data_IF_487274542768
#
_entry.id   IF_487274542768
#
_cell.length_a   1.000
_cell.length_b   1.000
_cell.length_c   1.000
_cell.angle_alpha   90.00
_cell.angle_beta   90.00
_cell.angle_gamma   90.00
#
_symmetry.space_group_name_H-M   'P 1'
#
loop_
_entity.id
_entity.type
_entity.pdbx_description
1 polymer ?
2 polymer ?
3 non-polymer ?
4 non-polymer ?
5 water ?
#
# COMPACT_ATOMS: atom_id res chain seq x y z
N UNK A 8 -10.23 6.54 -22.45
CA UNK A 8 -9.96 6.53 -20.97
C UNK A 8 -9.79 5.09 -20.43
N UNK A 9 -8.84 4.90 -19.52
CA UNK A 9 -8.56 3.60 -19.01
C UNK A 9 -9.22 3.37 -17.66
N UNK A 10 -9.42 2.11 -17.30
CA UNK A 10 -9.98 1.85 -15.95
C UNK A 10 -8.78 1.61 -15.01
N UNK A 11 -8.88 2.04 -13.75
CA UNK A 11 -7.82 1.77 -12.77
C UNK A 11 -7.59 0.24 -12.66
N UNK A 12 -6.31 -0.16 -12.57
CA UNK A 12 -6.00 -1.56 -12.34
C UNK A 12 -6.77 -1.98 -11.04
N UNK A 13 -7.51 -3.12 -11.05
CA UNK A 13 -8.25 -3.59 -9.89
C UNK A 13 -7.35 -4.00 -8.71
N UNK A 14 -7.77 -3.61 -7.51
CA UNK A 14 -7.05 -4.00 -6.30
C UNK A 14 -7.23 -5.52 -6.01
N UNK A 15 -6.25 -6.06 -5.27
CA UNK A 15 -6.30 -7.43 -4.81
C UNK A 15 -5.66 -7.35 -3.40
N UNK A 16 -6.05 -8.27 -2.53
CA UNK A 16 -5.47 -8.33 -1.19
C UNK A 16 -3.93 -8.41 -1.24
N UNK A 17 -3.29 -7.93 -0.18
CA UNK A 17 -1.86 -8.01 -0.08
C UNK A 17 -1.50 -9.44 0.19
N UNK A 18 -2.45 -10.19 0.74
CA UNK A 18 -2.21 -11.59 0.99
C UNK A 18 -1.48 -11.86 2.28
N UNK A 19 -1.32 -13.14 2.64
CA UNK A 19 -0.65 -13.47 3.90
C UNK A 19 0.77 -13.03 4.15
N UNK A 20 1.53 -12.68 3.10
CA UNK A 20 2.94 -12.29 3.31
C UNK A 20 3.24 -10.85 2.94
N UNK A 21 2.20 -9.99 2.87
CA UNK A 21 2.38 -8.58 2.53
C UNK A 21 3.34 -7.90 3.54
N UNK A 22 3.27 -8.28 4.80
CA UNK A 22 4.16 -7.63 5.80
C UNK A 22 5.57 -8.18 5.78
N UNK A 23 5.82 -9.23 4.98
CA UNK A 23 7.16 -9.79 4.85
C UNK A 23 7.75 -9.28 3.51
N UNK A 24 6.95 -9.35 2.44
CA UNK A 24 7.39 -8.85 1.14
C UNK A 24 7.68 -7.35 1.08
N UNK A 25 6.98 -6.53 1.89
CA UNK A 25 7.24 -5.07 1.86
C UNK A 25 8.20 -4.59 2.99
N UNK A 26 8.60 -5.49 3.88
CA UNK A 26 9.56 -5.19 4.99
C UNK A 26 10.47 -6.45 5.08
N UNK A 27 11.18 -6.76 3.99
CA UNK A 27 12.06 -7.94 3.98
C UNK A 27 13.12 -7.97 5.07
N UNK A 28 13.79 -6.83 5.30
CA UNK A 28 14.84 -6.71 6.32
C UNK A 28 14.32 -7.32 7.60
N UNK A 29 13.12 -6.95 7.99
CA UNK A 29 12.58 -7.51 9.22
C UNK A 29 12.22 -8.98 9.22
N UNK A 30 12.11 -9.57 8.05
CA UNK A 30 11.79 -10.98 8.00
C UNK A 30 13.10 -11.68 7.71
N UNK A 31 14.20 -10.98 7.94
CA UNK A 31 15.52 -11.53 7.68
C UNK A 31 15.83 -11.88 6.24
N UNK A 32 15.28 -11.14 5.29
CA UNK A 32 15.61 -11.38 3.90
C UNK A 32 16.47 -10.15 3.57
N UNK A 33 17.78 -10.31 3.63
CA UNK A 33 18.62 -9.15 3.44
C UNK A 33 18.96 -8.88 2.00
N UNK A 34 17.96 -8.50 1.20
CA UNK A 34 18.22 -8.20 -0.19
C UNK A 34 18.61 -6.74 -0.48
N UNK A 35 18.20 -5.79 0.36
CA UNK A 35 18.44 -4.37 0.08
C UNK A 35 19.41 -3.72 1.07
N UNK A 36 20.24 -2.78 0.61
CA UNK A 36 21.15 -2.09 1.53
C UNK A 36 20.32 -1.06 2.30
N UNK A 37 19.51 -0.27 1.59
CA UNK A 37 18.68 0.73 2.26
C UNK A 37 17.23 0.23 2.36
N UNK A 38 16.77 0.13 3.59
CA UNK A 38 15.45 -0.38 3.87
C UNK A 38 14.50 0.63 4.46
N UNK A 39 13.25 0.54 4.04
CA UNK A 39 12.20 1.44 4.50
C UNK A 39 11.67 0.92 5.82
N UNK A 40 11.36 1.80 6.76
CA UNK A 40 10.83 1.31 8.05
C UNK A 40 9.82 2.30 8.69
N UNK A 41 9.55 2.09 9.97
CA UNK A 41 8.57 2.86 10.75
C UNK A 41 9.13 4.04 11.56
N UNK A 42 10.32 4.50 11.22
CA UNK A 42 10.90 5.61 11.94
C UNK A 42 10.99 6.84 11.03
N UNK A 43 10.15 7.84 11.27
CA UNK A 43 10.17 9.03 10.45
C UNK A 43 11.06 10.16 11.01
N UNK A 44 11.61 9.99 12.20
CA UNK A 44 12.46 11.04 12.79
C UNK A 44 13.93 10.88 12.45
N UNK A 45 14.49 11.84 11.73
CA UNK A 45 15.91 11.83 11.45
C UNK A 45 16.45 12.80 12.54
N UNK A 46 17.74 12.80 12.79
CA UNK A 46 18.31 13.65 13.86
C UNK A 46 17.99 15.16 13.83
N UNK A 47 17.96 15.78 12.65
CA UNK A 47 17.65 17.20 12.59
C UNK A 47 16.20 17.50 12.30
N UNK A 48 15.35 16.49 12.37
CA UNK A 48 13.93 16.70 12.09
C UNK A 48 13.34 17.61 13.14
N UNK A 49 12.48 18.51 12.71
CA UNK A 49 11.85 19.42 13.64
C UNK A 49 10.49 18.94 14.16
N UNK A 50 10.13 19.44 15.35
CA UNK A 50 8.84 19.14 15.93
C UNK A 50 8.90 18.26 17.14
N UNK A 51 7.77 18.06 17.78
CA UNK A 51 7.77 17.18 18.96
C UNK A 51 7.57 15.75 18.57
N UNK A 52 8.50 14.98 19.10
CA UNK A 52 8.56 13.59 18.88
C UNK A 52 7.41 12.90 19.58
N UNK A 53 6.76 11.97 18.86
CA UNK A 53 5.70 11.20 19.46
C UNK A 53 5.78 9.77 18.98
N UNK A 54 5.19 8.90 19.76
CA UNK A 54 5.12 7.51 19.33
C UNK A 54 3.65 7.24 19.08
N UNK A 55 3.37 6.62 17.93
CA UNK A 55 2.00 6.25 17.56
C UNK A 55 1.95 4.71 17.61
N UNK A 56 1.02 4.14 18.36
CA UNK A 56 0.93 2.70 18.47
C UNK A 56 -0.47 2.21 18.69
N UNK A 57 -0.67 0.93 18.40
CA UNK A 57 -1.99 0.34 18.57
C UNK A 57 -2.06 -1.08 18.06
N UNK A 58 -3.27 -1.60 17.97
CA UNK A 58 -3.46 -2.96 17.44
C UNK A 58 -4.58 -2.87 16.40
N UNK A 59 -4.63 -3.85 15.51
CA UNK A 59 -5.73 -3.88 14.53
C UNK A 59 -6.50 -5.15 14.89
N UNK A 60 -7.82 -5.04 15.04
CA UNK A 60 -8.69 -6.17 15.42
C UNK A 60 -9.66 -6.66 14.35
N UNK A 61 -9.86 -7.98 14.25
CA UNK A 61 -10.84 -8.44 13.29
C UNK A 61 -12.21 -8.41 13.98
N UNK A 62 -13.21 -8.94 13.30
CA UNK A 62 -14.59 -8.93 13.75
C UNK A 62 -14.90 -9.69 15.02
N UNK A 63 -14.00 -10.54 15.47
CA UNK A 63 -14.22 -11.27 16.70
C UNK A 63 -13.32 -10.68 17.78
N UNK A 64 -12.58 -9.62 17.47
CA UNK A 64 -11.71 -9.06 18.51
C UNK A 64 -10.34 -9.64 18.54
N UNK A 65 -9.98 -10.40 17.55
CA UNK A 65 -8.65 -10.96 17.52
C UNK A 65 -7.67 -9.97 16.81
N UNK A 66 -6.52 -9.65 17.46
CA UNK A 66 -5.62 -8.73 16.77
C UNK A 66 -5.03 -9.43 15.55
N UNK A 67 -4.77 -8.68 14.48
CA UNK A 67 -4.21 -9.24 13.26
C UNK A 67 -2.69 -9.19 13.38
N UNK A 68 -2.01 -10.27 13.05
CA UNK A 68 -0.57 -10.25 13.15
C UNK A 68 0.08 -10.28 11.79
N UNK A 69 -0.74 -10.25 10.75
CA UNK A 69 -0.22 -10.25 9.42
C UNK A 69 -0.59 -8.92 8.71
N UNK A 70 -0.79 -7.87 9.47
CA UNK A 70 -1.19 -6.63 8.84
C UNK A 70 -0.01 -5.76 8.39
N UNK A 71 -0.13 -4.95 7.34
CA UNK A 71 0.96 -4.05 6.94
C UNK A 71 0.32 -2.64 7.03
N UNK A 72 0.98 -1.69 7.68
CA UNK A 72 0.38 -0.36 7.88
C UNK A 72 1.34 0.71 7.37
N UNK A 73 0.84 1.73 6.69
CA UNK A 73 1.69 2.85 6.27
C UNK A 73 0.98 4.15 6.75
N UNK A 74 1.75 5.22 7.01
CA UNK A 74 1.16 6.49 7.38
C UNK A 74 1.81 7.53 6.44
N UNK A 75 1.10 8.63 6.24
CA UNK A 75 1.50 9.74 5.38
C UNK A 75 1.07 10.97 6.16
N UNK A 76 2.00 11.91 6.35
CA UNK A 76 1.64 13.10 7.15
C UNK A 76 2.49 14.32 6.78
N UNK A 77 2.09 15.47 7.29
CA UNK A 77 2.78 16.72 7.05
C UNK A 77 3.85 16.92 8.14
N UNK A 78 4.73 17.91 7.94
CA UNK A 78 5.80 18.16 8.90
C UNK A 78 5.24 19.01 10.04
N UNK A 79 6.17 19.52 10.88
CA UNK A 79 5.73 20.29 11.99
C UNK A 79 4.95 21.57 11.68
N UNK A 80 5.16 22.12 10.50
CA UNK A 80 4.45 23.32 10.15
C UNK A 80 3.27 23.04 9.26
N UNK A 81 2.91 21.77 9.09
CA UNK A 81 1.77 21.44 8.26
C UNK A 81 2.04 21.50 6.78
N UNK A 82 3.30 21.30 6.37
CA UNK A 82 3.65 21.26 4.95
C UNK A 82 4.04 19.83 4.60
N UNK A 83 3.56 19.34 3.45
CA UNK A 83 3.90 18.00 3.00
C UNK A 83 5.21 17.98 2.21
N UNK A 84 6.06 16.98 2.45
CA UNK A 84 7.33 16.88 1.70
C UNK A 84 6.97 16.21 0.35
N UNK A 85 6.22 16.94 -0.47
CA UNK A 85 5.77 16.46 -1.77
C UNK A 85 5.73 17.58 -2.76
N UNK A 86 6.14 17.31 -3.99
CA UNK A 86 6.08 18.33 -5.01
C UNK A 86 4.64 18.79 -5.27
N UNK A 87 3.64 18.02 -4.85
CA UNK A 87 2.27 18.41 -5.07
C UNK A 87 1.77 19.38 -3.98
N UNK A 88 2.61 19.65 -2.98
CA UNK A 88 2.17 20.61 -1.93
C UNK A 88 2.30 22.01 -2.56
N UNK A 89 1.18 22.72 -2.59
CA UNK A 89 1.15 24.04 -3.24
C UNK A 89 1.10 25.21 -2.25
N UNK A 90 1.49 24.99 -0.99
CA UNK A 90 1.39 26.08 -0.04
C UNK A 90 2.49 27.14 -0.25
N UNK A 91 3.52 26.80 -0.98
CA UNK A 91 4.54 27.82 -1.18
C UNK A 91 5.37 28.06 0.06
N UNK A 92 5.19 27.22 1.10
CA UNK A 92 5.99 27.30 2.32
C UNK A 92 7.08 26.24 2.17
N UNK A 93 8.22 26.47 2.78
CA UNK A 93 9.30 25.53 2.68
C UNK A 93 9.04 24.41 3.67
N UNK A 94 9.25 23.18 3.23
CA UNK A 94 9.05 22.02 4.08
C UNK A 94 10.34 21.68 4.86
N UNK A 95 10.16 21.03 6.01
CA UNK A 95 11.32 20.58 6.81
C UNK A 95 12.11 19.65 5.85
N UNK A 96 13.40 19.95 5.58
CA UNK A 96 14.19 19.09 4.67
C UNK A 96 14.68 17.76 5.23
N UNK A 97 14.46 17.49 6.50
CA UNK A 97 14.89 16.21 7.07
C UNK A 97 13.71 15.41 7.51
N UNK A 98 12.71 15.37 6.61
CA UNK A 98 11.46 14.67 6.84
C UNK A 98 10.81 14.05 5.58
N UNK A 99 10.67 12.74 5.62
CA UNK A 99 10.09 11.99 4.50
C UNK A 99 8.56 12.03 4.53
N UNK A 100 7.98 12.08 5.73
CA UNK A 100 6.53 12.13 5.88
C UNK A 100 5.82 10.79 5.74
N UNK A 101 6.55 9.74 5.42
CA UNK A 101 5.97 8.42 5.23
C UNK A 101 6.74 7.34 5.96
N UNK A 102 6.03 6.28 6.34
CA UNK A 102 6.71 5.17 7.00
C UNK A 102 5.85 3.93 6.85
N UNK A 103 6.42 2.78 7.16
CA UNK A 103 5.70 1.51 6.97
C UNK A 103 6.05 0.62 8.13
N UNK A 104 5.07 -0.16 8.58
CA UNK A 104 5.33 -1.07 9.69
C UNK A 104 4.40 -2.27 9.68
N UNK A 105 4.78 -3.31 10.42
CA UNK A 105 3.92 -4.50 10.48
C UNK A 105 3.57 -4.65 11.95
N UNK A 106 2.82 -5.67 12.33
CA UNK A 106 2.50 -5.87 13.76
C UNK A 106 3.54 -6.82 14.36
N UNK A 107 3.85 -6.64 15.64
CA UNK A 107 4.81 -7.59 16.27
C UNK A 107 4.14 -8.98 16.26
N UNK A 108 4.86 -10.03 15.85
CA UNK A 108 4.20 -11.35 15.78
C UNK A 108 3.62 -11.89 17.06
N UNK A 109 4.25 -11.59 18.18
CA UNK A 109 3.72 -12.13 19.40
C UNK A 109 2.58 -11.31 19.96
N UNK A 110 2.89 -10.04 20.17
CA UNK A 110 1.98 -9.11 20.77
C UNK A 110 0.83 -8.62 19.89
N UNK A 111 1.13 -8.37 18.62
CA UNK A 111 0.12 -7.85 17.71
C UNK A 111 0.16 -6.31 17.67
N UNK A 112 1.07 -5.69 18.40
CA UNK A 112 1.13 -4.23 18.39
C UNK A 112 1.94 -3.70 17.23
N UNK A 113 1.49 -2.61 16.60
CA UNK A 113 2.30 -1.95 15.53
C UNK A 113 2.66 -0.56 16.13
N UNK A 114 3.66 0.13 15.57
CA UNK A 114 4.05 1.46 16.03
C UNK A 114 4.89 2.20 15.00
N UNK A 115 4.94 3.51 15.18
CA UNK A 115 5.73 4.42 14.38
C UNK A 115 6.35 5.48 15.33
N UNK A 116 7.58 5.91 15.04
CA UNK A 116 8.22 7.00 15.76
C UNK A 116 8.11 8.15 14.80
N UNK A 117 7.41 9.20 15.17
CA UNK A 117 7.24 10.31 14.22
C UNK A 117 7.17 11.63 14.94
N UNK A 118 6.63 12.63 14.26
CA UNK A 118 6.53 13.98 14.81
C UNK A 118 5.06 14.34 14.79
N UNK A 119 4.59 15.13 15.75
CA UNK A 119 3.18 15.50 15.72
C UNK A 119 3.02 16.52 14.58
N UNK A 120 2.14 16.22 13.58
CA UNK A 120 1.96 17.14 12.45
C UNK A 120 1.27 18.46 12.77
N UNK A 121 1.65 19.49 12.02
CA UNK A 121 1.03 20.80 12.14
C UNK A 121 -0.26 20.83 11.32
N UNK A 122 -1.08 21.84 11.53
CA UNK A 122 -2.36 21.94 10.79
C UNK A 122 -2.09 22.24 9.32
N UNK A 123 -2.91 21.61 8.47
CA UNK A 123 -2.83 21.69 7.02
C UNK A 123 -4.11 22.36 6.47
N UNK A 124 -3.99 23.22 5.44
CA UNK A 124 -5.18 23.89 4.86
C UNK A 124 -6.20 22.84 4.39
N UNK A 125 -7.46 23.16 4.57
CA UNK A 125 -8.53 22.33 4.06
C UNK A 125 -9.05 23.04 2.82
N UNK A 126 -10.13 22.52 2.25
CA UNK A 126 -10.71 23.13 1.08
C UNK A 126 -11.37 24.48 1.37
N UNK A 127 -11.41 25.32 0.35
CA UNK A 127 -12.02 26.66 0.40
C UNK A 127 -11.69 27.45 1.66
N UNK A 128 -10.41 27.64 1.95
CA UNK A 128 -10.00 28.43 3.11
C UNK A 128 -10.16 27.88 4.52
N UNK A 129 -10.61 26.64 4.67
CA UNK A 129 -10.78 26.08 6.00
C UNK A 129 -9.42 25.55 6.46
N UNK A 130 -9.36 25.14 7.73
CA UNK A 130 -8.15 24.58 8.28
C UNK A 130 -8.47 23.22 8.86
N UNK A 131 -7.68 22.23 8.51
CA UNK A 131 -7.96 20.93 9.05
C UNK A 131 -7.25 20.76 10.39
N UNK A 132 -7.81 20.01 11.34
CA UNK A 132 -7.10 19.72 12.60
C UNK A 132 -5.91 18.83 12.24
N UNK A 133 -4.83 18.76 13.09
CA UNK A 133 -3.64 17.91 12.84
C UNK A 133 -4.15 16.46 12.66
N UNK A 134 -3.60 15.74 11.69
CA UNK A 134 -3.97 14.36 11.42
C UNK A 134 -2.87 13.62 10.69
N UNK A 135 -2.91 12.31 10.78
CA UNK A 135 -1.97 11.48 10.08
C UNK A 135 -2.90 10.58 9.23
N UNK A 136 -2.56 10.38 7.95
CA UNK A 136 -3.34 9.50 7.10
C UNK A 136 -2.73 8.11 7.25
N UNK A 137 -3.60 7.10 7.34
CA UNK A 137 -3.15 5.77 7.59
C UNK A 137 -3.87 4.79 6.66
N UNK A 138 -3.12 3.79 6.16
CA UNK A 138 -3.72 2.78 5.27
C UNK A 138 -3.29 1.42 5.85
N UNK A 139 -4.21 0.46 5.74
CA UNK A 139 -4.06 -0.92 6.26
C UNK A 139 -4.24 -1.95 5.12
N UNK A 140 -3.30 -2.88 4.97
CA UNK A 140 -3.40 -3.95 3.99
C UNK A 140 -3.23 -5.28 4.76
N UNK A 141 -3.91 -6.34 4.33
CA UNK A 141 -3.75 -7.64 4.99
C UNK A 141 -4.51 -8.69 4.18
N UNK A 142 -4.18 -9.95 4.46
CA UNK A 142 -4.85 -11.12 3.93
C UNK A 142 -6.35 -10.83 4.33
N UNK A 143 -7.30 -11.08 3.43
CA UNK A 143 -8.71 -10.83 3.75
C UNK A 143 -9.20 -9.38 3.49
N UNK A 144 -8.29 -8.44 3.27
CA UNK A 144 -8.68 -7.04 3.01
C UNK A 144 -8.45 -6.88 1.53
N UNK A 145 -9.53 -6.72 0.75
CA UNK A 145 -9.41 -6.70 -0.70
C UNK A 145 -8.84 -5.44 -1.30
N UNK A 146 -9.09 -4.33 -0.60
CA UNK A 146 -8.63 -3.02 -0.98
C UNK A 146 -8.11 -2.34 0.29
N UNK A 147 -6.91 -1.74 0.20
CA UNK A 147 -6.33 -1.01 1.32
C UNK A 147 -7.39 -0.14 2.00
N UNK A 148 -7.47 -0.17 3.32
CA UNK A 148 -8.46 0.68 4.08
C UNK A 148 -7.79 1.96 4.57
N UNK A 149 -8.38 3.09 4.23
CA UNK A 149 -7.87 4.41 4.56
C UNK A 149 -8.59 4.94 5.78
N UNK A 150 -7.82 5.52 6.69
CA UNK A 150 -8.46 6.17 7.83
C UNK A 150 -7.57 7.34 8.20
N UNK A 151 -7.95 8.11 9.21
CA UNK A 151 -7.07 9.15 9.69
C UNK A 151 -7.01 9.04 11.22
N UNK A 152 -5.91 9.51 11.77
CA UNK A 152 -5.67 9.55 13.22
C UNK A 152 -5.66 11.05 13.63
N UNK A 153 -6.50 11.41 14.56
CA UNK A 153 -6.55 12.78 15.09
C UNK A 153 -6.09 12.62 16.54
N UNK A 154 -5.86 13.76 17.22
CA UNK A 154 -5.31 13.74 18.56
C UNK A 154 -6.26 14.29 19.63
N UNK A 155 -6.42 13.56 20.74
CA UNK A 155 -7.36 14.00 21.77
C UNK A 155 -6.97 15.31 22.46
N UNK A 156 -5.72 15.71 22.36
CA UNK A 156 -5.34 17.00 22.94
C UNK A 156 -5.53 18.17 21.96
N UNK A 157 -6.19 17.93 20.83
CA UNK A 157 -6.45 19.00 19.89
C UNK A 157 -7.97 19.13 19.78
N UNK A 158 -8.69 19.01 20.90
CA UNK A 158 -10.15 19.08 20.86
C UNK A 158 -10.74 20.31 20.15
N UNK A 159 -10.12 21.48 20.35
CA UNK A 159 -10.59 22.71 19.76
C UNK A 159 -10.50 22.65 18.23
N UNK A 160 -9.32 22.26 17.75
CA UNK A 160 -9.11 22.13 16.31
C UNK A 160 -9.98 21.00 15.78
N UNK A 161 -10.13 19.91 16.54
CA UNK A 161 -10.96 18.80 16.04
C UNK A 161 -12.41 19.16 15.85
N UNK A 162 -12.94 20.03 16.69
CA UNK A 162 -14.32 20.44 16.60
C UNK A 162 -14.58 21.25 15.34
N UNK A 163 -13.55 21.82 14.72
CA UNK A 163 -13.78 22.63 13.52
C UNK A 163 -13.23 21.88 12.27
N UNK A 164 -12.82 20.63 12.43
CA UNK A 164 -12.27 19.92 11.28
C UNK A 164 -13.34 19.56 10.24
N UNK A 165 -13.13 19.93 8.95
CA UNK A 165 -14.06 19.69 7.82
C UNK A 165 -14.40 18.21 7.68
N UNK A 166 -13.37 17.36 7.66
CA UNK A 166 -13.56 15.91 7.51
C UNK A 166 -14.30 15.30 8.68
N UNK A 167 -13.85 15.55 9.93
CA UNK A 167 -14.59 15.01 11.07
C UNK A 167 -16.04 15.44 11.08
N UNK A 168 -16.31 16.69 10.70
CA UNK A 168 -17.69 17.16 10.72
C UNK A 168 -18.51 16.56 9.57
N UNK A 169 -17.83 15.93 8.61
CA UNK A 169 -18.46 15.24 7.46
C UNK A 169 -19.18 13.99 7.93
N UNK A 170 -18.78 13.49 9.11
CA UNK A 170 -19.38 12.28 9.67
C UNK A 170 -20.55 12.63 10.56
N UNK A 171 -21.77 12.24 10.16
CA UNK A 171 -23.02 12.58 10.94
C UNK A 171 -23.21 11.89 12.28
N UNK A 172 -22.57 10.74 12.46
CA UNK A 172 -22.69 10.06 13.71
C UNK A 172 -21.59 10.58 14.67
N UNK A 173 -21.97 11.42 15.62
CA UNK A 173 -20.98 11.95 16.55
C UNK A 173 -20.25 10.78 17.13
N UNK A 174 -20.97 9.71 17.32
CA UNK A 174 -20.34 8.55 17.92
C UNK A 174 -19.24 7.84 17.09
N UNK A 175 -19.27 8.00 15.78
CA UNK A 175 -18.25 7.36 14.94
C UNK A 175 -17.01 8.26 14.86
N UNK A 176 -17.20 9.58 14.98
CA UNK A 176 -16.09 10.53 14.96
C UNK A 176 -15.07 10.15 15.99
N UNK A 177 -15.55 9.72 17.16
CA UNK A 177 -14.59 9.39 18.19
C UNK A 177 -13.63 8.24 17.86
N UNK A 178 -14.04 7.35 16.98
CA UNK A 178 -13.15 6.23 16.63
C UNK A 178 -11.88 6.74 15.95
N UNK A 179 -11.90 7.97 15.43
CA UNK A 179 -10.69 8.51 14.77
C UNK A 179 -9.73 9.34 15.67
N UNK A 180 -10.04 9.40 16.97
CA UNK A 180 -9.25 10.20 17.92
C UNK A 180 -8.31 9.35 18.77
N UNK A 181 -7.01 9.54 18.62
CA UNK A 181 -6.09 8.76 19.40
C UNK A 181 -5.91 9.36 20.83
N UNK A 182 -5.58 8.51 21.82
CA UNK A 182 -5.40 8.96 23.21
C UNK A 182 -3.95 9.16 23.60
N UNK A 183 -3.67 10.35 24.12
CA UNK A 183 -2.35 10.77 24.51
C UNK A 183 -2.00 10.18 25.87
N UNK A 184 -0.78 9.67 26.01
CA UNK A 184 -0.30 9.08 27.26
C UNK A 184 1.16 9.47 27.37
N UNK A 185 1.72 9.51 28.60
CA UNK A 185 3.13 9.90 28.77
C UNK A 185 4.02 8.86 29.47
N UNK A 186 4.56 7.93 28.68
CA UNK A 186 5.43 6.85 29.16
C UNK A 186 6.88 7.28 29.39
N UNK A 187 7.17 7.76 30.60
CA UNK A 187 8.54 8.17 30.93
C UNK A 187 9.02 9.27 30.02
N UNK A 188 8.40 10.44 30.09
CA UNK A 188 8.83 11.54 29.25
C UNK A 188 8.53 11.43 27.76
N UNK A 189 8.26 10.21 27.27
CA UNK A 189 7.91 10.06 25.87
C UNK A 189 6.41 10.26 25.69
N UNK A 190 6.00 10.94 24.62
CA UNK A 190 4.57 11.10 24.37
C UNK A 190 4.14 9.98 23.43
N UNK A 191 3.04 9.31 23.79
CA UNK A 191 2.50 8.19 23.03
C UNK A 191 1.03 8.41 22.77
N UNK A 192 0.59 8.13 21.54
CA UNK A 192 -0.83 8.21 21.16
C UNK A 192 -1.25 6.78 20.84
N UNK A 193 -2.26 6.32 21.55
CA UNK A 193 -2.72 4.96 21.38
C UNK A 193 -3.89 5.03 20.41
N UNK A 194 -3.80 4.24 19.34
CA UNK A 194 -4.88 4.25 18.36
C UNK A 194 -5.16 2.83 17.96
N UNK A 195 -6.24 2.24 18.47
CA UNK A 195 -6.61 0.88 18.06
C UNK A 195 -7.58 0.97 16.90
N UNK A 196 -7.45 0.05 15.96
CA UNK A 196 -8.29 0.01 14.79
C UNK A 196 -9.20 -1.23 14.79
N UNK A 197 -10.52 -1.05 14.69
CA UNK A 197 -11.46 -2.16 14.70
C UNK A 197 -12.04 -2.20 13.33
N UNK A 198 -11.67 -3.25 12.61
CA UNK A 198 -12.11 -3.37 11.23
C UNK A 198 -13.61 -3.64 11.08
N UNK A 199 -14.24 -4.26 12.07
CA UNK A 199 -15.59 -4.67 11.88
C UNK A 199 -16.30 -4.84 13.20
N UNK A 200 -17.55 -4.39 13.30
CA UNK A 200 -18.26 -4.63 14.55
C UNK A 200 -18.53 -3.43 15.43
N UNK A 201 -18.58 -3.67 16.73
CA UNK A 201 -18.83 -2.58 17.67
C UNK A 201 -17.67 -1.60 17.60
N UNK A 202 -18.00 -0.30 17.60
CA UNK A 202 -16.95 0.71 17.56
C UNK A 202 -16.03 0.55 16.40
N UNK A 203 -16.62 0.12 15.28
CA UNK A 203 -15.87 -0.08 14.04
C UNK A 203 -15.25 1.24 13.64
N UNK A 204 -13.96 1.20 13.29
CA UNK A 204 -13.30 2.41 12.90
C UNK A 204 -13.87 2.95 11.56
N UNK A 205 -13.99 4.27 11.47
CA UNK A 205 -14.45 4.89 10.22
C UNK A 205 -13.36 4.73 9.14
N UNK A 206 -13.77 4.30 7.95
CA UNK A 206 -12.82 4.23 6.83
C UNK A 206 -13.35 5.11 5.74
N UNK A 207 -12.42 5.68 4.98
CA UNK A 207 -12.78 6.61 3.93
C UNK A 207 -12.50 6.15 2.52
N UNK A 208 -13.26 6.69 1.56
CA UNK A 208 -12.97 6.44 0.16
C UNK A 208 -12.37 7.81 -0.20
N UNK A 209 -11.06 7.90 -0.38
CA UNK A 209 -10.45 9.19 -0.65
C UNK A 209 -10.15 9.58 -2.10
N UNK B 4 -0.74 24.82 -15.94
CA UNK B 4 -1.82 23.84 -15.49
C UNK B 4 -1.96 23.73 -13.97
N UNK B 5 -3.14 24.06 -13.47
CA UNK B 5 -3.43 23.96 -12.04
C UNK B 5 -4.20 22.64 -11.86
N UNK B 6 -3.66 21.74 -11.03
CA UNK B 6 -4.30 20.44 -10.81
C UNK B 6 -5.38 20.49 -9.76
N UNK B 7 -6.44 19.73 -9.98
CA UNK B 7 -7.53 19.68 -9.01
C UNK B 7 -7.43 18.33 -8.34
N UNK B 8 -8.55 17.71 -8.08
CA UNK B 8 -8.55 16.42 -7.40
C UNK B 8 -8.40 15.20 -8.32
N UNK B 9 -8.11 14.06 -7.72
CA UNK B 9 -8.11 12.84 -8.47
C UNK B 9 -9.58 12.47 -8.79
N UNK B 10 -9.77 11.89 -9.96
CA UNK B 10 -11.10 11.42 -10.33
C UNK B 10 -11.51 10.41 -9.23
N UNK B 11 -12.80 10.31 -9.00
CA UNK B 11 -13.39 9.40 -8.02
C UNK B 11 -12.96 7.92 -8.35
N UNK B 12 -12.64 7.12 -7.36
CA UNK B 12 -12.35 5.69 -7.62
C UNK B 12 -13.70 5.07 -8.01
N UNK B 13 -13.71 4.22 -9.02
CA UNK B 13 -14.94 3.57 -9.50
C UNK B 13 -15.04 2.26 -8.77
N UNK B 14 -15.88 2.26 -7.75
CA UNK B 14 -15.99 1.09 -6.93
C UNK B 14 -16.47 -0.13 -7.70
N UNK B 15 -17.17 0.03 -8.82
CA UNK B 15 -17.63 -1.14 -9.57
C UNK B 15 -16.48 -1.81 -10.32
N UNK B 16 -15.32 -1.15 -10.35
CA UNK B 16 -14.19 -1.71 -11.05
C UNK B 16 -13.25 -2.47 -10.08
N UNK B 17 -13.65 -2.60 -8.82
CA UNK B 17 -12.83 -3.23 -7.83
C UNK B 17 -13.61 -4.26 -7.07
N UNK B 18 -12.90 -5.09 -6.32
CA UNK B 18 -13.64 -6.07 -5.54
C UNK B 18 -14.35 -5.33 -4.39
N UNK B 19 -15.41 -5.91 -3.85
CA UNK B 19 -16.12 -5.30 -2.71
C UNK B 19 -15.31 -5.78 -1.50
N UNK B 20 -15.48 -5.14 -0.36
CA UNK B 20 -14.77 -5.56 0.85
C UNK B 20 -15.26 -6.95 1.34
N UNK B 21 -16.57 -7.13 1.40
CA UNK B 21 -17.10 -8.38 1.86
C UNK B 21 -17.25 -9.36 0.68
N UNK B 22 -16.51 -10.44 0.69
CA UNK B 22 -16.62 -11.36 -0.46
C UNK B 22 -16.57 -12.74 0.18
N UNK B 23 -17.74 -13.28 0.50
CA UNK B 23 -17.91 -14.57 1.15
C UNK B 23 -17.15 -15.80 0.59
N UNK B 24 -16.86 -15.85 -0.73
CA UNK B 24 -16.09 -16.95 -1.30
C UNK B 24 -14.60 -16.92 -0.90
N UNK B 25 -14.11 -15.76 -0.42
CA UNK B 25 -12.75 -15.57 0.07
C UNK B 25 -13.04 -15.48 1.59
N UNK B 26 -12.95 -16.63 2.25
CA UNK B 26 -13.36 -16.74 3.64
C UNK B 26 -12.77 -15.77 4.65
N UNK B 27 -11.48 -15.49 4.54
CA UNK B 27 -10.82 -14.54 5.45
C UNK B 27 -11.44 -13.15 5.35
N UNK B 28 -12.05 -12.81 4.23
CA UNK B 28 -12.69 -11.46 4.16
C UNK B 28 -13.91 -11.31 5.09
N UNK B 29 -14.55 -12.44 5.45
CA UNK B 29 -15.77 -12.34 6.28
C UNK B 29 -15.63 -11.55 7.61
N UNK B 30 -14.51 -11.76 8.28
CA UNK B 30 -14.24 -11.06 9.57
C UNK B 30 -13.32 -9.90 9.41
N UNK B 31 -12.88 -9.61 8.18
CA UNK B 31 -11.98 -8.49 8.00
C UNK B 31 -12.49 -7.43 7.03
N UNK B 32 -13.82 -7.28 7.01
CA UNK B 32 -14.44 -6.29 6.16
C UNK B 32 -15.39 -5.45 6.98
N UNK B 33 -15.33 -4.12 6.79
CA UNK B 33 -16.23 -3.23 7.54
C UNK B 33 -17.70 -3.47 7.24
N UNK B 34 -18.57 -3.34 8.23
CA UNK B 34 -19.98 -3.52 8.00
C UNK B 34 -20.50 -2.14 7.54
N UNK B 35 -19.90 -1.03 7.95
CA UNK B 35 -20.38 0.26 7.48
C UNK B 35 -19.82 0.60 6.10
N UNK B 36 -20.57 1.41 5.36
CA UNK B 36 -20.10 1.87 4.05
C UNK B 36 -18.88 2.80 4.24
N UNK B 37 -18.00 2.88 3.27
CA UNK B 37 -16.90 3.82 3.33
C UNK B 37 -17.50 5.22 3.25
N UNK B 38 -16.88 6.17 3.96
CA UNK B 38 -17.34 7.54 3.93
C UNK B 38 -16.51 8.26 2.86
N UNK B 39 -17.17 8.77 1.82
CA UNK B 39 -16.40 9.45 0.77
C UNK B 39 -16.14 10.93 1.20
N UNK B 40 -14.93 11.41 0.95
CA UNK B 40 -14.60 12.78 1.26
C UNK B 40 -14.14 13.55 0.06
N UNK B 41 -14.28 14.86 0.12
CA UNK B 41 -13.78 15.69 -0.96
C UNK B 41 -12.24 15.81 -0.66
N UNK B 42 -11.39 15.70 -1.68
CA UNK B 42 -9.95 15.74 -1.44
C UNK B 42 -9.34 17.07 -1.00
N UNK B 43 -8.26 16.93 -0.23
CA UNK B 43 -7.48 18.03 0.27
C UNK B 43 -6.02 17.74 -0.03
N UNK B 44 -5.13 18.64 0.38
CA UNK B 44 -3.71 18.41 0.15
C UNK B 44 -3.25 17.08 0.69
N UNK B 45 -3.89 16.57 1.73
CA UNK B 45 -3.48 15.31 2.31
C UNK B 45 -3.60 14.15 1.33
N UNK B 46 -4.64 14.19 0.51
CA UNK B 46 -4.91 13.10 -0.41
C UNK B 46 -4.22 13.25 -1.76
N UNK B 47 -3.87 14.48 -2.12
CA UNK B 47 -3.24 14.61 -3.43
C UNK B 47 -1.72 14.65 -3.42
N UNK B 48 -1.11 14.56 -2.23
CA UNK B 48 0.38 14.53 -2.13
C UNK B 48 0.85 13.09 -1.74
N UNK B 49 2.15 12.83 -1.91
CA UNK B 49 2.69 11.53 -1.56
C UNK B 49 4.18 11.73 -1.41
N UNK B 50 4.89 10.74 -0.83
CA UNK B 50 6.35 10.89 -0.66
C UNK B 50 7.18 10.68 -1.90
N UNK B 51 8.41 11.15 -1.85
CA UNK B 51 9.32 10.97 -2.97
C UNK B 51 10.46 10.07 -2.48
N UNK B 52 10.88 9.12 -3.30
CA UNK B 52 11.97 8.19 -2.98
C UNK B 52 13.14 8.40 -3.96
N UNK B 53 14.33 8.67 -3.46
CA UNK B 53 15.46 8.95 -4.36
C UNK B 53 16.17 7.74 -4.90
N UNK B 54 16.49 7.81 -6.18
CA UNK B 54 17.17 6.76 -6.91
C UNK B 54 18.48 6.31 -6.23
N UNK B 55 19.17 7.24 -5.58
CA UNK B 55 20.42 6.93 -4.86
C UNK B 55 20.36 5.79 -3.89
N UNK B 56 19.20 5.69 -3.26
CA UNK B 56 18.97 4.67 -2.28
C UNK B 56 18.86 3.24 -2.84
N UNK B 57 18.58 3.09 -4.12
CA UNK B 57 18.43 1.75 -4.69
C UNK B 57 19.75 1.07 -5.08
N UNK B 58 19.89 -0.24 -4.86
CA UNK B 58 21.11 -0.93 -5.25
C UNK B 58 21.02 -1.37 -6.71
N UNK B 59 22.14 -1.80 -7.33
CA UNK B 59 22.02 -2.19 -8.74
C UNK B 59 21.22 -3.46 -9.05
N UNK B 60 21.12 -4.34 -8.07
CA UNK B 60 20.34 -5.57 -8.27
C UNK B 60 18.93 -5.51 -7.64
N UNK B 61 18.45 -4.32 -7.28
CA UNK B 61 17.13 -4.24 -6.62
C UNK B 61 15.99 -4.77 -7.49
N UNK B 62 16.13 -4.69 -8.80
CA UNK B 62 15.08 -5.16 -9.70
C UNK B 62 15.47 -6.46 -10.38
N UNK B 63 16.42 -7.18 -9.79
CA UNK B 63 16.86 -8.45 -10.42
C UNK B 63 16.75 -9.52 -9.37
N UNK B 64 15.57 -10.15 -9.33
CA UNK B 64 15.29 -11.18 -8.31
C UNK B 64 16.04 -12.46 -8.60
N UNK B 65 16.59 -12.58 -9.79
CA UNK B 65 17.38 -13.75 -10.08
C UNK B 65 18.76 -13.71 -9.32
N UNK B 66 19.38 -12.54 -9.35
CA UNK B 66 20.68 -12.35 -8.74
C UNK B 66 20.71 -11.67 -7.39
N UNK B 67 19.66 -10.95 -7.00
CA UNK B 67 19.79 -10.19 -5.74
C UNK B 67 19.88 -10.96 -4.43
N UNK B 68 19.69 -12.28 -4.47
CA UNK B 68 19.82 -13.07 -3.27
C UNK B 68 20.59 -14.33 -3.61
N UNK B 69 21.31 -14.33 -4.72
CA UNK B 69 22.04 -15.51 -5.15
C UNK B 69 23.35 -15.64 -4.35
N UNK B 70 23.52 -16.76 -3.67
CA UNK B 70 24.70 -17.03 -2.80
C UNK B 70 25.72 -17.94 -3.47
N UNK B 71 25.42 -19.25 -3.60
CA UNK B 71 26.35 -20.20 -4.24
C UNK B 71 26.00 -20.52 -5.65
N UNK B 72 24.87 -20.03 -6.10
CA UNK B 72 24.53 -20.38 -7.47
C UNK B 72 23.30 -19.61 -7.83
N UNK B 73 22.69 -20.01 -8.95
CA UNK B 73 21.48 -19.35 -9.40
C UNK B 73 20.24 -20.00 -8.84
N UNK B 74 19.15 -19.22 -8.72
CA UNK B 74 17.92 -19.86 -8.21
C UNK B 74 17.40 -20.87 -9.32
N UNK B 75 16.64 -21.88 -8.92
CA UNK B 75 16.12 -22.88 -9.86
C UNK B 75 14.76 -22.37 -10.39
N UNK B 76 14.47 -22.55 -11.67
CA UNK B 76 13.16 -22.10 -12.17
C UNK B 76 13.22 -21.40 -13.49
N UNK B 77 12.07 -20.92 -13.97
CA UNK B 77 11.98 -20.30 -15.29
C UNK B 77 12.38 -18.81 -15.25
N UNK B 78 13.41 -18.50 -16.02
CA UNK B 78 13.89 -17.15 -16.11
C UNK B 78 12.94 -16.29 -16.96
N UNK B 79 12.42 -15.22 -16.37
CA UNK B 79 11.53 -14.32 -17.07
C UNK B 79 11.76 -12.86 -16.75
N UNK B 80 11.55 -12.02 -17.75
CA UNK B 80 11.64 -10.59 -17.59
C UNK B 80 10.18 -10.11 -17.63
N UNK B 81 9.85 -9.15 -16.79
CA UNK B 81 8.50 -8.61 -16.81
C UNK B 81 8.69 -7.09 -17.00
N UNK B 82 7.99 -6.50 -17.96
CA UNK B 82 8.13 -5.06 -18.18
C UNK B 82 6.79 -4.49 -18.58
N UNK B 83 6.71 -3.16 -18.56
CA UNK B 83 5.50 -2.49 -18.94
C UNK B 83 5.50 -1.03 -18.54
N UNK B 84 4.33 -0.42 -18.66
CA UNK B 84 4.17 1.00 -18.36
C UNK B 84 3.14 1.24 -17.29
N UNK B 85 3.37 2.26 -16.46
CA UNK B 85 2.43 2.67 -15.44
C UNK B 85 1.96 4.06 -15.96
N UNK B 86 0.66 4.17 -16.10
CA UNK B 86 0.10 5.44 -16.54
C UNK B 86 -1.15 5.75 -15.73
N UNK B 87 -1.68 6.96 -15.82
CA UNK B 87 -2.89 7.24 -15.05
C UNK B 87 -4.07 7.02 -15.98
N UNK B 88 -5.27 7.14 -15.45
CA UNK B 88 -6.46 6.87 -16.23
C UNK B 88 -6.70 7.72 -17.43
N UNK B 89 -6.07 8.90 -17.46
CA UNK B 89 -6.19 9.78 -18.61
C UNK B 89 -5.05 9.53 -19.58
N UNK B 90 -4.33 8.41 -19.38
CA UNK B 90 -3.25 8.04 -20.26
C UNK B 90 -1.89 8.75 -20.07
N UNK B 91 -1.69 9.53 -19.01
CA UNK B 91 -0.42 10.21 -18.80
C UNK B 91 0.55 9.26 -18.10
N UNK B 92 1.81 9.29 -18.48
CA UNK B 92 2.76 8.39 -17.81
C UNK B 92 2.94 8.80 -16.34
N UNK B 93 3.28 7.82 -15.51
CA UNK B 93 3.48 8.03 -14.11
C UNK B 93 4.99 7.88 -13.92
N UNK B 94 5.63 9.01 -13.63
CA UNK B 94 7.09 9.07 -13.52
C UNK B 94 7.59 8.94 -12.13
N UNK B 95 8.68 8.21 -11.97
CA UNK B 95 9.35 8.05 -10.68
C UNK B 95 8.43 7.51 -9.57
N UNK B 96 7.60 6.53 -9.92
CA UNK B 96 6.72 5.91 -8.93
C UNK B 96 7.49 4.73 -8.35
N UNK B 97 7.27 4.43 -7.07
CA UNK B 97 7.98 3.31 -6.48
C UNK B 97 7.12 2.03 -6.71
N UNK B 98 7.73 1.07 -7.41
CA UNK B 98 7.05 -0.21 -7.69
C UNK B 98 7.77 -1.27 -6.87
N UNK B 99 7.05 -1.94 -5.97
CA UNK B 99 7.68 -3.02 -5.17
C UNK B 99 6.97 -4.34 -5.47
N UNK B 100 7.72 -5.43 -5.56
CA UNK B 100 7.13 -6.74 -5.85
C UNK B 100 7.60 -7.78 -4.87
N UNK B 101 6.80 -8.83 -4.65
CA UNK B 101 7.24 -9.91 -3.80
C UNK B 101 6.50 -11.15 -4.34
N UNK B 102 7.09 -12.33 -4.10
CA UNK B 102 6.53 -13.54 -4.70
C UNK B 102 7.15 -14.76 -4.07
N UNK B 103 6.53 -15.90 -4.38
CA UNK B 103 7.02 -17.21 -3.97
C UNK B 103 8.15 -17.64 -4.92
N UNK B 104 8.84 -18.73 -4.58
CA UNK B 104 9.86 -19.21 -5.50
C UNK B 104 9.23 -20.18 -6.52
N UNK B 105 10.03 -20.91 -7.25
CA UNK B 105 9.51 -21.78 -8.30
C UNK B 105 8.59 -22.92 -7.80
N UNK B 106 8.77 -23.31 -6.54
CA UNK B 106 7.98 -24.37 -5.92
C UNK B 106 6.68 -23.83 -5.35
N UNK B 107 6.52 -22.51 -5.32
CA UNK B 107 5.32 -21.91 -4.72
C UNK B 107 5.56 -21.65 -3.22
N UNK B 108 6.84 -21.60 -2.80
CA UNK B 108 7.15 -21.42 -1.38
C UNK B 108 7.71 -20.00 -1.10
N UNK B 109 7.20 -19.36 -0.05
CA UNK B 109 7.66 -18.04 0.36
C UNK B 109 8.78 -18.24 1.38
N UNK B 110 9.72 -17.30 1.37
CA UNK B 110 10.88 -17.39 2.22
C UNK B 110 10.59 -16.82 3.59
N UNK B 111 9.82 -17.61 4.35
CA UNK B 111 9.45 -17.27 5.70
C UNK B 111 8.97 -18.50 6.51
N UNK B 112 9.45 -18.65 7.75
CA UNK B 112 9.05 -19.81 8.59
C UNK B 112 7.53 -20.09 8.64
N UNK B 113 6.72 -19.05 8.47
CA UNK B 113 5.27 -19.23 8.47
C UNK B 113 4.78 -20.22 7.39
N UNK B 114 5.39 -20.16 6.22
CA UNK B 114 5.04 -21.01 5.12
C UNK B 114 5.67 -22.39 5.30
N UNK B 115 4.81 -23.36 5.56
CA UNK B 115 5.28 -24.72 5.77
C UNK B 115 4.88 -25.68 4.65
N UNK B 116 4.62 -25.15 3.46
CA UNK B 116 4.26 -26.02 2.34
C UNK B 116 5.46 -26.89 2.00
N UNK B 117 5.16 -28.12 1.57
CA UNK B 117 6.19 -29.04 1.23
C UNK B 117 6.99 -28.67 -0.05
N UNK B 118 6.49 -27.74 -0.87
CA UNK B 118 7.23 -27.29 -2.05
C UNK B 118 8.58 -26.86 -1.49
N UNK B 119 9.66 -27.23 -2.15
CA UNK B 119 11.01 -26.94 -1.60
C UNK B 119 11.51 -25.48 -1.60
N UNK B 120 12.26 -25.06 -0.55
CA UNK B 120 12.85 -23.74 -0.44
C UNK B 120 14.04 -23.67 -1.42
N UNK B 121 14.38 -22.48 -1.89
CA UNK B 121 15.51 -22.35 -2.81
C UNK B 121 16.52 -21.45 -2.06
N UNK B 122 17.71 -21.97 -1.66
CA UNK B 122 18.68 -21.14 -0.94
C UNK B 122 19.20 -19.93 -1.69
N UNK B 123 19.00 -19.90 -3.01
CA UNK B 123 19.47 -18.80 -3.83
C UNK B 123 18.38 -17.85 -4.35
N UNK B 124 17.17 -17.93 -3.79
CA UNK B 124 16.07 -17.05 -4.17
C UNK B 124 15.50 -16.31 -2.96
N UNK B 125 15.35 -15.01 -3.09
CA UNK B 125 14.83 -14.18 -1.99
C UNK B 125 13.35 -13.88 -2.25
N UNK B 126 13.05 -13.35 -3.41
CA UNK B 126 11.67 -13.09 -3.75
C UNK B 126 11.08 -11.69 -3.55
N UNK B 127 11.94 -10.67 -3.40
CA UNK B 127 11.54 -9.25 -3.22
C UNK B 127 12.35 -8.42 -4.19
N UNK B 128 11.73 -7.39 -4.77
CA UNK B 128 12.45 -6.49 -5.69
C UNK B 128 11.74 -5.14 -5.66
N UNK B 129 12.37 -4.12 -6.24
CA UNK B 129 11.74 -2.82 -6.34
C UNK B 129 12.45 -2.06 -7.41
N UNK B 130 11.78 -1.00 -7.87
CA UNK B 130 12.34 -0.11 -8.90
C UNK B 130 11.47 1.18 -8.99
N UNK B 131 11.97 2.20 -9.69
CA UNK B 131 11.23 3.45 -9.91
C UNK B 131 10.94 3.44 -11.40
N UNK B 132 9.73 3.86 -11.79
CA UNK B 132 9.39 3.96 -13.19
C UNK B 132 10.21 5.15 -13.71
N UNK B 133 10.44 5.18 -15.01
CA UNK B 133 11.20 6.25 -15.61
C UNK B 133 10.29 7.36 -16.12
N UNK B 134 10.86 8.26 -16.90
CA UNK B 134 10.06 9.39 -17.39
C UNK B 134 8.93 9.05 -18.27
N UNK B 135 8.99 7.86 -18.87
CA UNK B 135 7.92 7.37 -19.74
C UNK B 135 6.98 6.43 -18.99
N UNK B 136 7.17 6.31 -17.67
CA UNK B 136 6.33 5.42 -16.88
C UNK B 136 6.75 3.95 -17.03
N UNK B 137 7.89 3.70 -17.68
CA UNK B 137 8.36 2.34 -17.90
C UNK B 137 9.06 1.69 -16.69
N UNK B 138 8.88 0.40 -16.52
CA UNK B 138 9.56 -0.35 -15.47
C UNK B 138 9.96 -1.71 -16.07
N UNK B 139 10.98 -2.35 -15.49
CA UNK B 139 11.39 -3.65 -15.95
C UNK B 139 12.14 -4.34 -14.79
N UNK B 140 11.80 -5.62 -14.55
CA UNK B 140 12.52 -6.39 -13.57
C UNK B 140 12.68 -7.80 -14.14
N UNK B 141 13.56 -8.59 -13.51
CA UNK B 141 13.83 -9.94 -13.97
C UNK B 141 13.57 -10.83 -12.75
N UNK B 142 13.09 -12.05 -12.95
CA UNK B 142 12.82 -12.93 -11.83
C UNK B 142 12.70 -14.38 -12.34
N UNK B 143 12.32 -15.24 -11.42
CA UNK B 143 12.04 -16.64 -11.64
C UNK B 143 10.48 -16.72 -11.64
N UNK B 144 9.88 -17.40 -12.60
CA UNK B 144 8.41 -17.49 -12.57
C UNK B 144 7.95 -18.22 -11.29
N UNK B 145 7.09 -17.58 -10.46
CA UNK B 145 6.63 -18.27 -9.24
C UNK B 145 5.72 -19.50 -9.53
N UNK B 146 5.76 -20.49 -8.66
CA UNK B 146 4.88 -21.61 -8.89
C UNK B 146 3.57 -21.34 -8.13
N UNK B 147 2.50 -21.96 -8.58
CA UNK B 147 1.18 -21.86 -7.93
C UNK B 147 1.37 -22.51 -6.54
N UNK B 148 0.44 -22.31 -5.62
CA UNK B 148 0.56 -22.98 -4.31
C UNK B 148 -0.81 -23.15 -3.63
N UNK B 149 -0.90 -24.11 -2.73
CA UNK B 149 -2.15 -24.39 -2.02
C UNK B 149 -2.29 -23.48 -0.82
N UNK B 150 -3.53 -23.26 -0.44
CA UNK B 150 -3.86 -22.47 0.73
C UNK B 150 -5.19 -22.99 1.24
N UNK B 151 -5.48 -22.68 2.49
CA UNK B 151 -6.73 -23.17 3.08
C UNK B 151 -7.82 -22.11 3.02
N UNK B 152 -8.73 -22.24 2.07
CA UNK B 152 -9.91 -21.38 1.96
C UNK B 152 -10.92 -22.56 2.05
N UNK B 153 -11.21 -23.18 0.91
CA UNK B 153 -11.89 -24.47 0.91
C UNK B 153 -10.60 -25.34 1.04
N UNK B 154 -10.69 -26.62 1.45
CA UNK B 154 -9.48 -27.42 1.71
C UNK B 154 -8.47 -27.62 0.55
N UNK B 155 -8.99 -27.75 -0.68
CA UNK B 155 -8.15 -27.95 -1.84
C UNK B 155 -8.05 -26.67 -2.71
N UNK B 156 -7.88 -25.51 -2.10
CA UNK B 156 -7.75 -24.27 -2.89
C UNK B 156 -6.29 -24.08 -3.37
N UNK B 157 -6.12 -23.53 -4.56
CA UNK B 157 -4.83 -23.29 -5.14
C UNK B 157 -4.80 -21.91 -5.80
N UNK B 158 -3.77 -21.14 -5.46
CA UNK B 158 -3.57 -19.85 -6.09
C UNK B 158 -2.87 -20.07 -7.45
N UNK B 159 -3.24 -19.29 -8.48
CA UNK B 159 -2.54 -19.42 -9.76
C UNK B 159 -1.18 -18.78 -9.44
N UNK B 160 -0.19 -18.96 -10.31
CA UNK B 160 1.10 -18.32 -10.14
C UNK B 160 0.80 -16.82 -10.15
N UNK B 161 1.48 -16.05 -9.31
CA UNK B 161 1.24 -14.60 -9.28
C UNK B 161 2.40 -13.86 -8.64
N UNK B 162 2.54 -12.59 -8.98
CA UNK B 162 3.55 -11.74 -8.38
C UNK B 162 2.73 -10.57 -7.73
N UNK B 163 2.99 -10.33 -6.46
CA UNK B 163 2.31 -9.29 -5.72
C UNK B 163 3.07 -8.02 -6.08
N UNK B 164 2.32 -6.93 -6.20
CA UNK B 164 2.93 -5.67 -6.48
C UNK B 164 2.23 -4.52 -5.73
N UNK B 165 3.01 -3.45 -5.56
CA UNK B 165 2.59 -2.27 -4.79
C UNK B 165 3.12 -1.01 -5.46
N UNK B 166 2.28 0.04 -5.51
CA UNK B 166 2.67 1.32 -6.14
C UNK B 166 2.45 2.49 -5.20
N UNK B 167 3.47 3.35 -5.09
CA UNK B 167 3.34 4.64 -4.37
C UNK B 167 3.74 5.62 -5.44
N UNK B 168 2.82 6.50 -5.82
CA UNK B 168 3.11 7.39 -6.93
C UNK B 168 3.02 8.89 -6.56
N UNK B 169 2.20 9.67 -7.25
CA UNK B 169 2.15 11.11 -6.96
C UNK B 169 1.21 11.58 -5.90
N UNK B 170 0.12 10.85 -5.73
CA UNK B 170 -0.88 11.18 -4.73
C UNK B 170 -1.25 9.95 -3.91
N UNK B 171 -1.48 10.21 -2.64
CA UNK B 171 -1.86 9.21 -1.69
C UNK B 171 -3.12 8.50 -2.17
N UNK B 172 -4.03 9.23 -2.82
CA UNK B 172 -5.24 8.61 -3.36
C UNK B 172 -4.94 7.49 -4.42
N UNK B 173 -3.74 7.53 -5.04
CA UNK B 173 -3.35 6.51 -6.03
C UNK B 173 -2.82 5.25 -5.42
N UNK B 174 -2.54 5.25 -4.11
CA UNK B 174 -1.96 4.08 -3.44
C UNK B 174 -2.70 2.78 -3.82
N UNK B 175 -1.96 1.77 -4.29
CA UNK B 175 -2.58 0.54 -4.76
C UNK B 175 -1.67 -0.68 -4.56
N UNK B 176 -2.27 -1.78 -4.07
CA UNK B 176 -1.55 -3.03 -3.98
C UNK B 176 -2.43 -4.00 -4.75
N UNK B 177 -1.83 -4.89 -5.53
CA UNK B 177 -2.64 -5.88 -6.26
C UNK B 177 -1.74 -7.09 -6.59
N UNK B 178 -2.16 -7.90 -7.54
CA UNK B 178 -1.34 -9.07 -7.89
C UNK B 178 -1.56 -9.30 -9.42
N UNK B 179 -0.54 -9.72 -10.16
CA UNK B 179 -0.78 -10.04 -11.59
C UNK B 179 -0.50 -11.53 -11.80
N UNK B 180 -1.09 -12.08 -12.88
CA UNK B 180 -1.07 -13.51 -13.18
C UNK B 180 -0.44 -13.66 -14.56
N UNK B 181 -0.24 -14.90 -15.02
CA UNK B 181 0.46 -15.17 -16.30
C UNK B 181 -0.49 -15.78 -17.34
N UNK B 182 -0.45 -15.24 -18.56
CA UNK B 182 -1.33 -15.66 -19.66
C UNK B 182 -1.38 -17.19 -19.74
N UNK B 183 -2.60 -17.69 -19.81
CA UNK B 183 -2.90 -19.10 -19.97
C UNK B 183 -2.92 -19.98 -18.73
N UNK B 184 -2.51 -19.50 -17.56
CA UNK B 184 -2.49 -20.33 -16.36
C UNK B 184 -3.92 -20.81 -16.13
N UNK B 185 -4.15 -22.12 -16.09
CA UNK B 185 -5.56 -22.53 -15.90
C UNK B 185 -6.21 -22.28 -14.54
N UNK B 186 -5.41 -22.01 -13.51
CA UNK B 186 -5.93 -21.79 -12.17
C UNK B 186 -6.59 -20.43 -12.08
N UNK B 187 -6.29 -19.56 -13.06
CA UNK B 187 -6.88 -18.24 -13.04
C UNK B 187 -8.42 -18.33 -13.04
N UNK B 188 -9.00 -19.32 -13.71
CA UNK B 188 -10.45 -19.46 -13.81
C UNK B 188 -11.15 -19.94 -12.55
N UNK B 189 -10.41 -20.47 -11.60
CA UNK B 189 -10.97 -21.04 -10.38
C UNK B 189 -10.63 -20.30 -9.11
N UNK B 190 -9.80 -19.27 -9.18
CA UNK B 190 -9.36 -18.58 -7.96
C UNK B 190 -10.42 -17.68 -7.29
N UNK B 191 -10.75 -17.97 -6.01
CA UNK B 191 -11.75 -17.15 -5.32
C UNK B 191 -11.25 -15.70 -5.09
N UNK B 192 -9.94 -15.50 -4.99
CA UNK B 192 -9.39 -14.16 -4.80
C UNK B 192 -9.53 -13.31 -6.05
N UNK B 193 -9.22 -13.89 -7.20
CA UNK B 193 -9.34 -13.18 -8.48
C UNK B 193 -10.85 -12.98 -8.76
N UNK B 194 -11.67 -13.95 -8.35
CA UNK B 194 -13.10 -13.80 -8.59
C UNK B 194 -13.82 -12.77 -7.70
N UNK B 195 -13.12 -12.19 -6.71
CA UNK B 195 -13.73 -11.13 -5.94
C UNK B 195 -13.92 -9.94 -6.90
N UNK B 196 -13.17 -9.90 -8.00
CA UNK B 196 -13.31 -8.76 -8.92
C UNK B 196 -14.61 -9.00 -9.72
N UNK B 197 -15.57 -8.04 -9.68
CA UNK B 197 -16.83 -8.24 -10.37
C UNK B 197 -16.86 -8.46 -11.88
N UNK B 198 -16.03 -7.79 -12.66
CA UNK B 198 -16.17 -7.99 -14.08
C UNK B 198 -15.07 -8.69 -14.76
N UNK B 199 -15.44 -9.39 -15.82
CA UNK B 199 -14.46 -10.13 -16.56
C UNK B 199 -13.38 -9.23 -17.14
N UNK B 200 -13.73 -8.04 -17.63
CA UNK B 200 -12.70 -7.20 -18.26
C UNK B 200 -11.66 -6.75 -17.27
N UNK B 201 -12.10 -6.48 -16.03
CA UNK B 201 -11.13 -6.10 -14.98
C UNK B 201 -10.31 -7.33 -14.54
N UNK B 202 -10.91 -8.52 -14.49
CA UNK B 202 -10.06 -9.67 -14.15
C UNK B 202 -8.92 -9.81 -15.20
N UNK B 203 -9.23 -9.56 -16.49
CA UNK B 203 -8.24 -9.67 -17.56
C UNK B 203 -7.15 -8.63 -17.44
N UNK B 204 -7.45 -7.52 -16.79
CA UNK B 204 -6.50 -6.48 -16.62
C UNK B 204 -5.35 -6.87 -15.69
N UNK B 205 -5.46 -8.00 -15.00
CA UNK B 205 -4.37 -8.42 -14.12
C UNK B 205 -3.57 -9.56 -14.77
N UNK B 206 -3.79 -9.82 -16.06
CA UNK B 206 -3.04 -10.92 -16.67
C UNK B 206 -1.88 -10.41 -17.52
N UNK B 207 -0.68 -10.80 -17.18
CA UNK B 207 0.52 -10.33 -17.95
C UNK B 207 0.59 -11.21 -19.20
N UNK B 208 0.86 -10.56 -20.34
CA UNK B 208 0.87 -11.22 -21.62
C UNK B 208 2.24 -11.64 -22.12
N UNK B 209 2.31 -12.83 -22.72
CA UNK B 209 3.57 -13.29 -23.27
C UNK B 209 3.97 -12.22 -24.34
N UNK B 210 5.24 -11.81 -24.34
CA UNK B 210 5.76 -10.77 -25.25
C UNK B 210 6.89 -11.47 -26.01
N UNK B 211 6.51 -12.32 -26.96
CA UNK B 211 7.49 -13.13 -27.65
C UNK B 211 8.66 -12.45 -28.40
N UNK B 212 8.43 -11.27 -29.00
CA UNK B 212 9.53 -10.66 -29.73
C UNK B 212 10.55 -10.12 -28.76
N UNK B 213 10.13 -9.96 -27.49
CA UNK B 213 11.05 -9.49 -26.50
C UNK B 213 11.76 -10.57 -25.66
N UNK B 214 11.57 -11.83 -26.02
CA UNK B 214 12.30 -12.91 -25.33
C UNK B 214 13.79 -12.66 -25.71
N UNK B 215 14.69 -13.07 -24.84
CA UNK B 215 16.14 -12.95 -25.06
C UNK B 215 16.63 -14.38 -25.34
N UNK B 216 17.06 -14.61 -26.59
CA UNK B 216 17.48 -15.93 -27.02
C UNK B 216 18.45 -16.61 -26.07
N UNK B 217 18.20 -17.90 -25.87
CA UNK B 217 19.02 -18.77 -25.01
C UNK B 217 19.16 -18.23 -23.62
N UNK B 218 18.19 -17.43 -23.21
CA UNK B 218 18.26 -16.80 -21.92
C UNK B 218 16.94 -16.69 -21.14
N UNK B 219 16.05 -15.76 -21.51
CA UNK B 219 14.84 -15.57 -20.71
C UNK B 219 13.62 -15.28 -21.55
N UNK B 220 12.42 -15.63 -21.05
CA UNK B 220 11.18 -15.24 -21.72
C UNK B 220 10.84 -13.84 -21.20
N UNK B 221 9.73 -13.29 -21.68
CA UNK B 221 9.35 -11.96 -21.27
C UNK B 221 7.82 -11.84 -21.26
N UNK B 222 7.28 -11.13 -20.26
CA UNK B 222 5.85 -10.86 -20.15
C UNK B 222 5.65 -9.34 -20.06
N UNK B 223 4.61 -8.89 -20.72
CA UNK B 223 4.30 -7.46 -20.75
C UNK B 223 3.10 -7.21 -19.80
N UNK B 224 3.18 -6.15 -18.96
CA UNK B 224 2.09 -5.93 -18.03
C UNK B 224 2.01 -4.44 -17.73
N UNK B 225 0.92 -3.82 -18.17
CA UNK B 225 0.78 -2.38 -17.89
C UNK B 225 -0.13 -2.14 -16.68
N UNK B 226 0.07 -0.99 -16.00
CA UNK B 226 -0.70 -0.71 -14.78
C UNK B 226 -1.31 0.66 -14.92
N UNK B 227 -2.57 0.82 -14.47
CA UNK B 227 -3.24 2.12 -14.58
C UNK B 227 -3.63 2.65 -13.21
N UNK B 228 -3.23 3.87 -12.91
CA UNK B 228 -3.56 4.48 -11.62
C UNK B 228 -4.59 5.55 -11.84
N UNK B 229 -5.21 6.01 -10.74
CA UNK B 229 -6.19 7.11 -10.83
C UNK B 229 -5.47 8.34 -11.33
N UNK B 230 -6.22 9.16 -12.06
CA UNK B 230 -5.61 10.36 -12.62
C UNK B 230 -6.19 11.64 -12.04
N UNK B 231 -5.39 12.72 -12.10
CA UNK B 231 -5.86 14.01 -11.64
C UNK B 231 -6.56 14.81 -12.73
N UNK B 232 -7.56 15.61 -12.37
CA UNK B 232 -8.21 16.45 -13.33
C UNK B 232 -7.57 17.86 -13.23
N UNK B 233 -7.58 18.57 -14.33
CA UNK B 233 -7.01 19.92 -14.33
C UNK B 233 -8.16 20.89 -13.96
N UNK B 234 -7.82 22.02 -13.33
CA UNK B 234 -8.85 22.99 -12.95
C UNK B 234 -8.72 24.21 -13.86
N UNK B 235 -9.84 24.72 -14.38
CA UNK B 235 -9.77 25.92 -15.21
C UNK B 235 -10.64 27.08 -14.67
N UNK B 236 -11.44 26.80 -13.68
CA UNK B 236 -12.27 27.82 -13.08
C UNK B 236 -11.82 27.91 -11.60
N UNK B 237 -12.72 27.89 -10.62
CA UNK B 237 -12.33 27.96 -9.22
C UNK B 237 -11.47 26.76 -8.73
N UNK B 238 -10.40 27.09 -8.01
CA UNK B 238 -9.53 26.07 -7.43
C UNK B 238 -9.88 26.00 -5.96
N UNK B 239 -10.72 25.04 -5.62
CA UNK B 239 -11.19 24.83 -4.25
C UNK B 239 -10.29 24.00 -3.35
N UNK B 240 -9.26 23.38 -3.91
CA UNK B 240 -8.41 22.50 -3.13
C UNK B 240 -7.91 23.10 -1.82
N UNK B 241 -7.65 24.41 -1.89
CA UNK B 241 -7.14 25.15 -0.78
C UNK B 241 -7.96 26.41 -0.49
X LIG C 1 1.05 -14.91 -2.76
X LIG D 1 0.43 -14.29 -0.84
#
# INVERSE_FOLDING_TARGET
>A
MNGWNFQELKETPSQTGGPYVHIGLLPKQANIEVFEHNLDNNLVQDNTQGQRIRLEGQVFDGLGLPLRDVLIEIWQADTNGVYPSQADTQGKQVDPNFLGWGRTGADFGTGFWSFNTIKPGAVPGRKGSTQAPHISLIIFAHGINIGLHTRVYFDDEAEANAKDPVLNSIEWATRRQTLVAKREERDGEVVYRFDIRIQGENETVFFDI
>B
MSQIIWGAYAQRNTEDHPPAYAPGYKTSVLRSPKNALISIAETLSEVTAPHFSADKFGPKDNDLILNYAKDGLPIGERVIVHGYVRDQFGRPVKNALVEVWQANASGRYRHPNDQYIGAMDPNFGGCGRMLTDDNGYYVFRTIKPGPYPWRNRINEWRPAHIHFSLIADGWAQRLISQFYFEGDTLIDSCPILKTIPSEQQRRALIALEDKSNFIEADSRCYRFDITLRGRRATYFENDLT
>C hetero
1 FE FE
>D hetero
1 OH O
#
